data_IF_019790084174
#
_entry.id   IF_019790084174
#
_cell.length_a   1.000
_cell.length_b   1.000
_cell.length_c   1.000
_cell.angle_alpha   90.00
_cell.angle_beta   90.00
_cell.angle_gamma   90.00
#
_symmetry.space_group_name_H-M   'P 1'
#
loop_
_entity.id
_entity.type
_entity.pdbx_description
1 polymer ?
#
# COMPACT_ATOMS: atom_id res chain seq x y z
N UNK A 1 5.43 -13.98 -0.11
CA UNK A 1 5.02 -12.92 -0.27
C UNK A 1 5.01 -11.38 0.48
N UNK A 2 4.63 -11.51 2.27
CA UNK A 2 5.35 -10.58 3.18
C UNK A 2 6.06 -10.01 2.88
N UNK A 3 7.33 -11.19 3.17
CA UNK A 3 8.83 -10.64 3.07
C UNK A 3 8.98 -9.70 2.04
N UNK A 4 9.00 -10.13 0.78
CA UNK A 4 9.49 -9.58 -0.22
C UNK A 4 8.56 -7.95 -1.06
N UNK A 5 7.33 -8.45 -0.32
CA UNK A 5 6.76 -6.99 -0.25
C UNK A 5 7.55 -5.95 1.18
N UNK A 6 7.96 -6.66 2.08
CA UNK A 6 8.51 -5.58 3.16
C UNK A 6 9.93 -5.14 2.11
N UNK A 7 10.37 -6.27 1.45
CA UNK A 7 12.15 -5.62 0.94
C UNK A 7 11.99 -4.63 -0.25
N UNK A 8 10.39 -5.00 -0.79
CA UNK A 8 10.12 -4.06 -2.01
C UNK A 8 10.08 -2.96 -0.93
N UNK A 9 9.06 -2.06 -0.28
CA UNK A 9 9.02 -1.15 0.53
C UNK A 9 10.27 -0.34 0.91
N UNK A 10 10.65 -1.59 1.72
CA UNK A 10 12.40 -0.78 2.48
C UNK A 10 13.17 -0.32 0.99
N UNK A 11 13.23 -1.00 0.21
CA UNK A 11 14.20 -0.43 -0.59
C UNK A 11 12.99 1.14 -1.63
N UNK A 12 11.95 1.18 -1.59
CA UNK A 12 11.37 2.31 -2.00
C UNK A 12 11.71 3.55 -1.28
N UNK A 13 11.96 3.38 0.09
CA UNK A 13 11.97 3.89 1.01
C UNK A 13 13.01 4.84 0.92
N UNK A 14 14.33 3.54 1.26
CA UNK A 14 15.59 3.92 1.29
C UNK A 14 16.30 5.07 -0.24
N UNK A 15 15.77 4.84 -1.49
CA UNK A 15 16.14 5.09 -2.45
C UNK A 15 15.42 6.36 -2.53
N UNK A 16 14.31 7.05 -2.26
CA UNK A 16 13.87 7.93 -2.37
C UNK A 16 14.23 9.22 -1.01
N UNK A 17 14.59 8.35 -0.21
CA UNK A 17 14.99 9.34 1.38
C UNK A 17 16.57 9.61 0.48
N UNK A 18 17.28 8.96 -0.11
CA UNK A 18 18.75 8.85 -0.54
C UNK A 18 19.08 10.04 -1.45
N UNK A 19 17.98 10.42 -2.40
CA UNK A 19 17.67 11.19 -3.69
C UNK A 19 16.74 12.06 -3.04
N UNK A 20 15.97 12.56 -2.13
CA UNK A 20 15.18 13.45 -1.99
C UNK A 20 14.95 14.06 -0.23
N UNK A 21 15.65 13.53 0.60
CA UNK A 21 15.83 13.52 2.06
C UNK A 21 14.49 13.27 2.93
N UNK A 22 13.36 12.90 2.30
CA UNK A 22 12.13 12.97 2.85
C UNK A 22 11.35 11.04 2.39
N UNK A 23 10.42 11.04 3.07
CA UNK A 23 9.30 9.75 2.28
C UNK A 23 8.83 9.82 1.13
N UNK A 24 9.00 9.20 0.66
CA UNK A 24 8.03 8.94 -0.16
C UNK A 24 6.36 9.76 -0.61
N UNK A 25 6.20 10.66 -1.74
CA UNK A 25 5.13 11.92 -1.83
C UNK A 25 4.14 10.62 -3.06
N UNK A 26 3.01 10.73 -2.90
CA UNK A 26 1.94 10.62 -4.20
C UNK A 26 0.75 11.53 -3.79
N UNK A 27 0.04 11.52 -5.05
CA UNK A 27 -0.84 12.01 -4.96
C UNK A 27 -2.00 12.22 -3.70
N UNK A 28 -2.70 12.80 -3.55
CA UNK A 28 -3.48 12.70 -2.51
C UNK A 28 -5.03 12.07 -2.82
N UNK A 29 -5.34 10.85 -2.54
CA UNK A 29 -6.47 10.17 -2.69
C UNK A 29 -7.89 10.20 -1.64
N UNK A 30 -8.86 11.26 -1.63
CA UNK A 30 -9.92 10.95 -0.91
C UNK A 30 -10.75 9.65 -0.65
N UNK A 31 -10.68 8.72 -1.43
CA UNK A 31 -11.20 7.26 -0.87
C UNK A 31 -10.27 6.67 -0.41
N UNK A 32 -8.56 6.69 -0.68
CA UNK A 32 -8.20 5.93 0.08
C UNK A 32 -7.87 6.13 1.45
N UNK A 33 -7.74 5.25 2.28
CA UNK A 33 -7.34 4.80 3.47
C UNK A 33 -5.93 5.58 4.18
N UNK A 34 -7.13 6.96 5.24
CA UNK A 34 -5.60 7.67 5.64
C UNK A 34 -4.75 7.11 6.71
N UNK A 35 -4.79 6.24 6.76
CA UNK A 35 -3.92 5.59 7.96
C UNK A 35 -2.52 5.53 6.98
N UNK A 36 -2.01 5.18 5.88
CA UNK A 36 -0.62 5.41 4.69
C UNK A 36 -0.35 6.51 4.50
N UNK A 37 -0.90 7.73 5.09
CA UNK A 37 -0.31 9.23 4.81
C UNK A 37 0.19 9.61 6.00
N UNK A 38 1.41 10.51 5.91
CA UNK A 38 1.66 11.24 7.22
C UNK A 38 1.46 12.56 6.61
N UNK A 39 0.75 12.93 7.66
CA UNK A 39 0.45 14.99 7.70
C UNK A 39 -0.54 14.86 6.63
N UNK A 40 -0.35 16.21 5.87
CA UNK A 40 -1.84 17.05 4.82
C UNK A 40 -0.85 17.01 3.65
N UNK A 41 -2.12 17.04 2.69
CA UNK A 41 -1.42 17.49 1.19
C UNK A 41 -0.80 18.63 1.14
N UNK A 42 -0.22 18.97 0.25
CA UNK A 42 1.06 20.07 0.41
C UNK A 42 -0.24 20.60 -0.80
N UNK A 43 0.36 22.21 -1.58
CA UNK A 43 -0.43 23.38 -1.79
C UNK A 43 -0.61 22.53 -3.43
N UNK A 44 0.20 21.64 -3.63
CA UNK A 44 0.19 21.08 -4.96
C UNK A 44 -0.51 19.55 -5.11
N UNK A 45 -1.46 19.14 -4.26
CA UNK A 45 -2.02 18.26 -3.09
C UNK A 45 -1.28 17.08 -3.03
N UNK A 46 0.01 16.90 -2.94
CA UNK A 46 0.98 16.09 -2.61
C UNK A 46 1.09 15.89 -1.46
N UNK A 47 0.71 14.18 -0.63
CA UNK A 47 1.15 13.76 0.87
C UNK A 47 1.93 12.71 0.63
N UNK A 48 2.82 12.53 2.21
CA UNK A 48 3.83 12.01 2.06
C UNK A 48 2.89 10.12 2.64
N UNK A 49 3.99 9.30 2.41
CA UNK A 49 3.31 7.78 2.92
C UNK A 49 4.21 7.10 3.32
N UNK A 50 3.97 6.35 4.10
CA UNK A 50 5.02 5.04 4.37
C UNK A 50 3.83 3.35 4.69
N UNK A 51 4.73 2.71 4.41
CA UNK A 51 4.08 1.42 4.02
C UNK A 51 3.64 0.91 5.77
N UNK A 52 2.25 0.81 6.15
CA UNK A 52 2.47 -0.02 7.45
C UNK A 52 1.73 -1.45 7.26
N UNK A 53 2.40 -2.20 8.26
CA UNK A 53 2.05 -3.90 8.62
C UNK A 53 0.21 -3.64 8.93
N UNK A 54 -0.08 -4.69 8.06
CA UNK A 54 -1.51 -4.90 7.78
C UNK A 54 -1.78 -6.00 8.56
N UNK A 55 -2.63 -5.54 9.75
CA UNK A 55 -3.10 -6.33 10.56
C UNK A 55 -4.55 -7.50 10.81
N UNK A 56 -5.40 -6.80 9.38
CA UNK A 56 -6.52 -7.56 8.97
C UNK A 56 -6.53 -8.54 7.61
N UNK A 57 -6.60 -9.31 7.93
CA UNK A 57 -6.97 -10.66 6.86
C UNK A 57 -8.27 -10.17 6.02
N UNK A 58 -8.06 -10.11 4.76
CA UNK A 58 -9.15 -9.77 4.16
C UNK A 58 -9.78 -11.14 3.37
N UNK A 59 -11.14 -11.24 3.53
CA UNK A 59 -11.47 -12.44 2.57
C UNK A 59 -12.46 -12.18 1.56
N UNK A 60 -12.00 -12.77 0.43
CA UNK A 60 -12.44 -12.65 -1.45
C UNK A 60 -13.31 -13.52 -1.73
N UNK A 61 -14.50 -14.15 -0.83
CA UNK A 61 -15.49 -14.75 -0.91
C UNK A 61 -16.56 -14.22 -1.78
N UNK A 62 -16.75 -12.93 -0.85
CA UNK A 62 -18.01 -12.22 -2.01
C UNK A 62 -17.80 -11.86 -3.37
N UNK A 63 -16.01 -11.07 -3.43
CA UNK A 63 -15.78 -10.77 -5.47
C UNK A 63 -15.58 -12.13 -5.89
N UNK A 64 -14.70 -13.12 -5.17
CA UNK A 64 -14.97 -14.52 -6.07
C UNK A 64 -16.33 -15.08 -6.33
N UNK A 65 -17.53 -15.01 -5.58
CA UNK A 65 -18.86 -15.25 -5.54
C UNK A 65 -19.30 -14.49 -6.86
N UNK A 66 -19.44 -13.25 -6.87
CA UNK A 66 -19.58 -11.69 -7.39
C UNK A 66 -19.46 -12.01 -9.01
N UNK A 67 -18.40 -12.33 -9.23
CA UNK A 67 -17.44 -13.07 -10.73
C UNK A 67 -17.62 -14.26 -10.85
N UNK A 68 -17.68 -15.29 -10.35
CA UNK A 68 -17.96 -16.23 -10.82
C UNK A 68 -16.44 -17.29 -10.73
N UNK A 69 -15.90 -16.90 -10.11
CA UNK A 69 -13.79 -17.21 -10.35
C UNK A 69 -13.76 -17.52 -8.98
N UNK A 70 -12.48 -18.04 -8.90
CA UNK A 70 -11.60 -18.41 -7.65
C UNK A 70 -10.00 -17.30 -7.93
N UNK A 71 -9.82 -16.62 -7.29
CA UNK A 71 -8.48 -16.30 -7.01
C UNK A 71 -7.17 -16.74 -6.75
N UNK A 72 -6.64 -17.08 -8.05
CA UNK A 72 -4.98 -17.94 -7.04
C UNK A 72 -4.56 -17.32 -6.02
N UNK A 73 -3.87 -18.28 -4.72
CA UNK A 73 -3.75 -17.81 -3.71
C UNK A 73 -2.66 -16.45 -3.31
N UNK A 74 -1.76 -16.75 -4.79
CA UNK A 74 -0.71 -15.57 -4.58
C UNK A 74 -1.00 -14.08 -4.74
N UNK A 75 -2.45 -13.78 -5.46
CA UNK A 75 -3.01 -12.69 -5.48
C UNK A 75 -3.76 -12.68 -4.12
N UNK A 76 -4.64 -13.50 -3.05
CA UNK A 76 -4.94 -13.56 -1.86
C UNK A 76 -3.84 -12.54 -0.84
N UNK A 77 -2.82 -13.73 -1.33
CA UNK A 77 -1.68 -13.23 -0.40
C UNK A 77 -0.75 -12.01 -0.26
N UNK A 78 -1.00 -11.37 -1.65
CA UNK A 78 -0.07 -10.31 -1.94
C UNK A 78 -1.29 -8.86 -1.48
N UNK A 79 -2.75 -9.02 -1.16
CA UNK A 79 -3.42 -7.97 -0.99
C UNK A 79 -3.53 -8.00 0.40
N UNK A 80 -3.06 -9.31 1.52
CA UNK A 80 -2.95 -9.26 2.65
C UNK A 80 -1.75 -9.41 3.47
N UNK A 81 -0.32 -9.14 2.28
CA UNK A 81 1.03 -9.02 2.58
C UNK A 81 1.10 -7.69 3.53
#
# INVERSE_FOLDING_TARGET
MKNEMKNCFDKIIREWQDCNNSLPKSLWIEEAEAFIYEGEPDTEGYVFWKPLEKNIIHDFSDIEKDLGIELHNSIKDYYNS
#
